data_IF_833464023265
#
_entry.id   IF_833464023265
#
_cell.length_a   1.000
_cell.length_b   1.000
_cell.length_c   1.000
_cell.angle_alpha   90.00
_cell.angle_beta   90.00
_cell.angle_gamma   90.00
#
_symmetry.space_group_name_H-M   'P 1'
#
loop_
_entity.id
_entity.type
_entity.pdbx_description
1 polymer ?
#
# COMPACT_ATOMS: atom_id res chain seq x y z
N UNK A 1 -29.06 -24.97 -10.84
CA UNK A 1 -28.47 -23.57 -11.29
C UNK A 1 -27.89 -22.72 -10.16
N UNK A 2 -28.16 -22.90 -8.94
CA UNK A 2 -27.40 -22.73 -7.88
C UNK A 2 -25.61 -23.27 -7.09
N UNK A 3 -25.63 -24.30 -6.98
CA UNK A 3 -24.58 -24.95 -7.19
C UNK A 3 -23.12 -24.83 -7.97
N UNK A 4 -23.98 -24.60 -9.38
CA UNK A 4 -22.54 -24.08 -10.35
C UNK A 4 -22.03 -23.34 -10.29
N UNK A 5 -22.62 -22.69 -9.85
CA UNK A 5 -22.55 -20.87 -9.58
C UNK A 5 -21.66 -20.60 -8.51
N UNK A 6 -22.01 -21.82 -7.06
CA UNK A 6 -21.41 -21.82 -5.79
C UNK A 6 -20.32 -22.57 -6.24
N UNK A 7 -19.87 -23.38 -7.15
CA UNK A 7 -18.16 -23.83 -7.48
C UNK A 7 -17.74 -22.85 -8.17
N UNK A 8 -18.24 -22.30 -8.92
CA UNK A 8 -17.03 -21.40 -9.77
C UNK A 8 -17.22 -20.08 -9.03
N UNK A 9 -17.70 -19.71 -7.94
CA UNK A 9 -17.08 -18.66 -7.06
C UNK A 9 -16.03 -19.32 -6.49
N UNK A 10 -16.48 -20.30 -5.68
CA UNK A 10 -15.50 -20.84 -5.06
C UNK A 10 -13.79 -21.15 -5.60
N UNK A 11 -13.97 -21.51 -6.70
CA UNK A 11 -12.80 -21.69 -7.83
C UNK A 11 -12.13 -20.13 -7.86
N UNK A 12 -12.85 -19.05 -8.26
CA UNK A 12 -12.43 -17.90 -8.40
C UNK A 12 -11.88 -17.36 -7.43
N UNK A 13 -12.40 -17.86 -6.02
CA UNK A 13 -11.64 -17.33 -4.63
C UNK A 13 -10.10 -17.93 -4.70
N UNK A 14 -10.51 -19.13 -4.43
CA UNK A 14 -9.08 -20.33 -4.86
C UNK A 14 -8.13 -19.78 -5.60
N UNK A 15 -7.84 -19.67 -6.99
CA UNK A 15 -7.43 -18.88 -7.92
C UNK A 15 -7.43 -17.21 -7.65
N UNK A 16 -8.09 -16.44 -6.65
CA UNK A 16 -7.29 -15.18 -5.89
C UNK A 16 -6.41 -15.52 -4.98
N UNK A 17 -6.92 -16.42 -4.03
CA UNK A 17 -5.76 -16.71 -2.84
C UNK A 17 -4.33 -16.86 -3.06
N UNK A 18 -4.23 -17.74 -4.47
CA UNK A 18 -3.19 -18.01 -5.02
C UNK A 18 -2.69 -17.25 -5.57
N UNK A 19 -2.87 -16.20 -6.66
CA UNK A 19 -2.57 -14.84 -6.81
C UNK A 19 -2.22 -13.99 -5.45
N UNK A 20 -2.57 -13.83 -4.43
CA UNK A 20 -2.08 -13.52 -3.71
C UNK A 20 -0.82 -13.38 -3.13
N UNK A 21 -0.97 -14.93 -2.59
CA UNK A 21 0.13 -15.52 -2.30
C UNK A 21 1.96 -15.65 -2.82
N UNK A 22 1.61 -15.57 -3.82
CA UNK A 22 2.19 -14.90 -4.81
C UNK A 22 3.51 -13.47 -5.04
N UNK A 23 2.05 -12.82 -4.82
CA UNK A 23 1.95 -11.33 -4.91
C UNK A 23 2.85 -11.06 -3.27
N UNK A 24 2.55 -11.91 -2.26
CA UNK A 24 3.15 -11.85 -1.01
C UNK A 24 4.42 -12.28 -0.64
N UNK A 25 4.84 -13.15 -1.56
CA UNK A 25 6.02 -13.44 -1.61
C UNK A 25 6.73 -12.88 -2.53
N UNK A 26 6.58 -11.98 -3.44
CA UNK A 26 7.08 -11.14 -4.39
C UNK A 26 7.37 -9.91 -3.39
N UNK A 27 6.46 -9.66 -2.71
CA UNK A 27 6.70 -8.08 -1.43
C UNK A 27 7.89 -8.57 -0.72
N UNK A 28 7.56 -9.76 0.16
CA UNK A 28 8.53 -10.06 1.09
C UNK A 28 10.57 -10.43 0.61
N UNK A 29 9.72 -10.80 -1.34
CA UNK A 29 11.48 -10.27 -1.71
C UNK A 29 11.52 -9.52 -1.81
N UNK A 30 10.97 -8.13 -1.56
CA UNK A 30 11.26 -6.91 -2.08
C UNK A 30 11.75 -6.76 -3.85
N UNK A 31 11.08 -7.80 -4.64
CA UNK A 31 10.82 -7.71 -5.68
C UNK A 31 9.91 -6.66 -6.09
N UNK A 32 8.94 -6.55 -5.72
CA UNK A 32 7.44 -5.65 -5.54
C UNK A 32 7.73 -4.50 -4.80
N UNK A 33 7.34 -3.65 -4.74
CA UNK A 33 7.48 -1.98 -3.68
C UNK A 33 5.48 -1.72 -3.94
N UNK A 34 5.11 -1.43 -2.74
CA UNK A 34 4.04 -0.83 -2.78
C UNK A 34 4.19 0.39 -2.64
N UNK A 35 3.91 1.63 -3.18
CA UNK A 35 3.30 2.66 -2.76
C UNK A 35 1.98 3.31 -2.64
N UNK A 36 2.21 3.69 -1.34
CA UNK A 36 0.92 4.58 -0.70
C UNK A 36 1.22 5.84 -0.11
N UNK A 37 -0.12 6.31 -1.35
CA UNK A 37 -0.72 8.21 -0.98
C UNK A 37 -1.02 8.09 0.73
N UNK A 38 -0.48 8.69 1.87
CA UNK A 38 -0.74 8.65 2.63
C UNK A 38 -1.95 10.07 2.79
N UNK A 39 -2.25 10.94 1.92
CA UNK A 39 -3.43 11.93 1.83
C UNK A 39 -4.77 11.40 1.23
N UNK A 40 -4.81 10.32 0.61
CA UNK A 40 -5.84 9.54 0.49
C UNK A 40 -6.26 8.02 1.34
N UNK A 41 -5.34 7.71 1.89
CA UNK A 41 -5.42 6.23 3.54
C UNK A 41 -6.05 7.03 4.30
N UNK A 42 -5.39 8.58 4.61
CA UNK A 42 -5.95 9.21 6.03
C UNK A 42 -6.95 9.86 6.03
N UNK A 43 -8.56 9.09 5.47
CA UNK A 43 -10.07 9.15 5.78
C UNK A 43 -10.07 8.77 6.85
N UNK A 44 -11.19 9.11 7.31
CA UNK A 44 -12.27 8.77 8.84
C UNK A 44 -12.55 7.53 8.60
N UNK A 45 -12.69 6.70 7.31
CA UNK A 45 -13.47 5.63 6.95
C UNK A 45 -12.63 4.87 6.38
N UNK A 46 -11.30 4.87 6.84
CA UNK A 46 -10.39 3.80 6.20
C UNK A 46 -9.71 2.83 7.12
N UNK A 47 -10.02 1.36 7.14
CA UNK A 47 -9.29 0.22 8.28
C UNK A 47 -8.20 0.59 8.52
N UNK A 48 -7.06 1.37 8.01
CA UNK A 48 -6.08 2.04 8.32
C UNK A 48 -5.77 3.02 8.92
N UNK A 49 -6.99 3.86 9.24
CA UNK A 49 -6.84 5.10 9.93
C UNK A 49 -7.30 5.05 11.75
N UNK A 50 -5.98 5.62 12.25
CA UNK A 50 -6.23 5.04 13.72
C UNK A 50 -5.89 7.04 14.20
N UNK A 51 -6.46 7.67 14.89
CA UNK A 51 -6.41 8.66 15.65
C UNK A 51 -5.45 8.59 16.83
N UNK A 52 -5.34 7.53 17.19
CA UNK A 52 -3.97 7.50 18.01
C UNK A 52 -2.76 7.76 17.44
N UNK A 53 -2.25 7.53 16.63
CA UNK A 53 -1.16 8.22 15.54
C UNK A 53 -0.77 9.58 15.24
N UNK A 54 -1.79 10.66 15.47
CA UNK A 54 -1.93 11.86 15.82
C UNK A 54 -1.43 11.71 17.67
N UNK A 55 -2.43 11.51 18.23
CA UNK A 55 -1.99 11.59 19.59
C UNK A 55 -0.94 11.55 20.36
N UNK A 56 0.30 9.64 20.17
CA UNK A 56 1.16 8.87 20.35
C UNK A 56 2.39 10.12 20.09
N UNK A 57 2.56 10.80 18.78
CA UNK A 57 3.68 11.44 18.84
C UNK A 57 3.39 12.45 19.86
N UNK A 58 2.29 13.47 20.10
CA UNK A 58 1.92 14.40 20.81
C UNK A 58 2.26 13.80 22.39
N UNK A 59 1.87 13.00 22.92
CA UNK A 59 1.98 12.08 24.31
C UNK A 59 3.18 12.10 24.74
N UNK A 60 4.02 11.91 23.55
CA UNK A 60 5.62 11.16 23.69
C UNK A 60 6.29 12.29 23.93
N UNK A 61 6.40 13.32 22.91
CA UNK A 61 7.12 15.01 23.50
C UNK A 61 6.44 15.45 24.72
N UNK A 62 5.17 15.22 25.13
CA UNK A 62 4.99 16.08 26.03
C UNK A 62 5.41 15.14 27.42
N UNK A 63 5.47 13.51 27.09
CA UNK A 63 6.57 13.25 28.64
C UNK A 63 7.90 13.91 28.69
N UNK A 64 8.01 13.69 27.27
CA UNK A 64 9.59 13.84 27.62
C UNK A 64 10.12 14.70 28.05
N UNK A 65 9.54 16.22 27.41
CA UNK A 65 9.57 17.20 27.86
C UNK A 65 9.55 17.93 29.95
N UNK A 66 8.40 17.19 30.06
CA UNK A 66 8.18 16.87 31.50
C UNK A 66 9.32 16.01 32.10
N UNK A 67 10.01 14.78 31.73
CA UNK A 67 11.09 14.65 32.52
C UNK A 67 12.50 15.55 32.30
N UNK A 68 12.74 16.23 31.11
CA UNK A 68 13.67 16.93 31.01
C UNK A 68 13.46 18.18 31.95
N UNK A 69 12.16 18.79 31.98
CA UNK A 69 12.11 19.43 32.81
C UNK A 69 12.36 19.14 34.37
N UNK A 70 11.70 17.93 34.97
CA UNK A 70 11.85 17.27 36.14
C UNK A 70 13.70 17.36 36.24
N UNK A 71 14.52 17.00 35.48
CA UNK A 71 15.81 16.16 35.89
C UNK A 71 16.39 17.56 35.40
N UNK A 72 16.64 18.89 35.13
CA UNK A 72 17.25 19.94 34.62
C UNK A 72 16.99 20.89 35.04
N UNK A 73 15.75 21.09 35.39
CA UNK A 73 14.68 22.67 35.90
C UNK A 73 14.39 23.21 34.39
N UNK A 74 14.01 24.81 35.06
CA UNK A 74 12.68 25.09 34.13
C UNK A 74 13.75 25.75 32.29
N UNK A 75 14.71 25.99 32.69
CA UNK A 75 15.31 26.92 31.74
C UNK A 75 15.96 25.66 30.49
N UNK A 76 16.06 24.70 30.46
CA UNK A 76 16.06 23.23 30.22
C UNK A 76 15.39 22.98 29.70
N UNK A 77 14.10 23.30 30.14
CA UNK A 77 12.55 22.42 29.80
C UNK A 77 12.15 23.44 28.60
N UNK A 78 12.29 24.17 28.87
CA UNK A 78 11.65 25.36 27.95
C UNK A 78 13.05 25.29 26.43
N UNK A 79 13.60 24.89 26.43
CA UNK A 79 14.53 24.97 25.56
C UNK A 79 14.37 23.38 24.87
N UNK A 80 13.38 21.89 25.49
CA UNK A 80 13.66 21.02 24.84
C UNK A 80 11.72 20.88 24.15
N UNK A 81 11.44 22.09 25.43
CA UNK A 81 9.87 22.01 24.29
C UNK A 81 9.51 22.45 22.68
N UNK A 82 10.92 23.73 23.30
CA UNK A 82 11.08 24.37 21.80
C UNK A 82 11.55 23.52 20.66
N UNK A 83 12.53 22.56 21.02
CA UNK A 83 12.82 21.65 20.25
C UNK A 83 12.14 20.58 20.02
N UNK A 84 11.11 20.30 20.48
CA UNK A 84 10.46 18.57 20.84
C UNK A 84 9.11 19.36 19.39
N UNK A 85 8.76 20.78 19.55
CA UNK A 85 7.95 21.06 19.39
C UNK A 85 8.01 21.22 17.34
N UNK A 86 9.50 21.70 17.54
CA UNK A 86 10.04 21.63 16.14
C UNK A 86 10.23 20.70 15.32
N UNK A 87 10.08 19.36 16.19
CA UNK A 87 11.05 18.23 15.60
C UNK A 87 9.36 17.38 15.17
N UNK A 88 8.08 17.94 16.00
CA UNK A 88 6.90 17.26 16.01
C UNK A 88 6.50 17.79 14.89
N UNK A 89 6.75 19.17 14.18
CA UNK A 89 6.02 19.68 13.07
C UNK A 89 6.88 19.39 11.68
N UNK A 90 7.94 18.75 12.05
CA UNK A 90 9.04 18.39 10.74
C UNK A 90 8.86 16.87 10.91
N UNK A 91 8.39 16.12 12.06
CA UNK A 91 8.95 14.88 12.11
C UNK A 91 7.68 13.90 11.82
N UNK A 92 6.42 14.62 11.83
CA UNK A 92 5.15 13.81 12.48
C UNK A 92 4.09 13.36 11.04
N UNK A 93 4.95 14.13 10.39
CA UNK A 93 4.23 13.80 8.28
C UNK A 93 4.86 12.81 8.02
N UNK A 94 5.99 12.66 8.44
CA UNK A 94 7.35 11.46 7.74
C UNK A 94 6.87 9.82 8.71
N UNK A 95 6.63 10.55 10.02
CA UNK A 95 6.50 9.50 10.91
C UNK A 95 4.99 8.57 10.66
N UNK A 96 4.36 9.55 10.12
CA UNK A 96 2.71 8.94 9.86
C UNK A 96 3.19 8.45 8.58
N UNK A 97 3.27 8.99 7.49
CA UNK A 97 3.64 8.27 6.53
C UNK A 97 4.59 6.79 6.31
N UNK A 98 5.43 6.79 7.29
CA UNK A 98 6.27 5.44 7.39
C UNK A 98 5.18 4.47 8.29
N UNK A 99 4.67 4.60 9.15
CA UNK A 99 3.71 3.69 10.70
C UNK A 99 2.42 3.65 9.48
N UNK A 100 1.74 4.37 8.19
CA UNK A 100 0.48 3.93 7.20
C UNK A 100 1.32 3.29 6.37
N UNK A 101 2.20 3.16 6.34
CA UNK A 101 2.73 2.40 4.64
C UNK A 101 3.31 1.20 5.25
N UNK A 102 3.53 1.01 6.55
CA UNK A 102 3.69 -0.57 7.37
C UNK A 102 2.66 -0.85 7.71
N UNK A 103 1.39 -0.31 8.48
CA UNK A 103 0.09 -0.91 8.49
C UNK A 103 -0.42 -1.12 7.44
N UNK A 104 -0.54 -0.69 6.21
CA UNK A 104 -1.20 -0.97 5.24
C UNK A 104 -0.90 -2.05 4.26
N UNK A 105 0.56 -2.55 4.73
CA UNK A 105 1.60 -2.90 3.82
C UNK A 105 0.86 -4.32 4.51
N UNK A 106 1.26 -4.23 5.53
CA UNK A 106 0.75 -5.90 6.77
C UNK A 106 -0.64 -6.03 6.53
N UNK A 107 -1.30 -5.12 6.58
CA UNK A 107 -2.89 -5.78 6.44
C UNK A 107 -3.36 -6.39 4.96
N UNK A 108 -2.73 -5.50 4.04
CA UNK A 108 -2.70 -5.97 2.40
C UNK A 108 -1.98 -7.51 2.45
N UNK A 109 -1.24 -7.73 3.49
CA UNK A 109 -0.12 -8.81 3.13
C UNK A 109 -1.12 -10.33 3.71
N UNK A 110 -2.29 -9.84 4.90
CA UNK A 110 -2.74 -10.86 5.79
C UNK A 110 -4.31 -11.47 4.96
N UNK A 111 -4.26 -11.29 3.92
CA UNK A 111 -5.57 -11.90 2.99
C UNK A 111 -5.88 -11.11 2.06
N UNK A 112 -6.03 -11.79 0.89
CA UNK A 112 -6.39 -11.74 -0.40
C UNK A 112 -7.97 -10.81 -0.55
N UNK A 113 -9.07 -10.75 0.72
CA UNK A 113 -10.72 -9.75 0.83
C UNK A 113 -9.73 -8.70 1.00
N UNK A 114 -8.51 -8.45 1.77
CA UNK A 114 -8.05 -6.99 2.65
C UNK A 114 -7.46 -6.39 1.47
N UNK A 115 -6.71 -7.45 0.85
CA UNK A 115 -6.00 -6.54 -0.34
C UNK A 115 -6.81 -6.21 -0.92
N UNK A 116 -8.32 -6.93 -1.80
CA UNK A 116 -9.12 -5.83 -2.69
C UNK A 116 -10.24 -4.94 -1.59
N UNK A 117 -10.34 -5.21 -0.62
CA UNK A 117 -10.97 -3.93 0.28
C UNK A 117 -10.06 -2.43 -0.01
N UNK A 118 -8.79 -2.59 0.40
CA UNK A 118 -7.83 -1.33 0.17
C UNK A 118 -7.95 -0.97 -1.13
N UNK A 119 -7.29 -1.49 -2.31
CA UNK A 119 -7.60 -1.63 -3.61
C UNK A 119 -8.67 -0.80 -4.17
N UNK A 120 -9.76 -1.43 -3.74
CA UNK A 120 -10.87 -0.47 -4.07
C UNK A 120 -11.02 1.09 -3.28
N UNK A 121 -10.77 1.24 -2.01
CA UNK A 121 -10.65 2.68 -1.27
C UNK A 121 -9.75 3.40 -2.24
N UNK A 122 -8.43 2.98 -2.84
CA UNK A 122 -7.51 3.74 -3.86
C UNK A 122 -6.24 4.16 -2.94
N UNK A 123 -5.64 4.66 -3.60
CA UNK A 123 -4.32 5.56 -3.27
C UNK A 123 -3.48 4.54 -3.10
N UNK A 124 -3.01 3.78 -3.90
CA UNK A 124 -2.21 2.49 -3.91
C UNK A 124 -1.78 2.71 -5.03
N UNK A 125 -0.06 2.17 -5.41
CA UNK A 125 0.31 2.09 -6.38
C UNK A 125 1.11 0.90 -6.24
N UNK A 126 1.61 0.14 -7.32
CA UNK A 126 2.12 -0.94 -7.20
C UNK A 126 3.15 -0.63 -8.44
N UNK A 127 4.90 -1.11 -8.16
CA UNK A 127 5.51 -1.27 -9.05
C UNK A 127 6.66 -2.25 -8.81
N UNK A 128 7.08 -2.85 -9.75
CA UNK A 128 8.25 -3.70 -9.48
C UNK A 128 9.34 -2.94 -10.36
N UNK A 129 10.52 -2.56 -9.82
CA UNK A 129 12.03 -1.99 -10.03
C UNK A 129 12.10 -2.69 -11.55
N UNK A 130 12.36 -3.87 -11.41
CA UNK A 130 12.59 -5.03 -12.29
C UNK A 130 12.12 -4.81 -13.51
N UNK A 131 10.83 -5.25 -13.62
CA UNK A 131 10.43 -4.28 -14.50
C UNK A 131 9.86 -3.31 -15.17
N UNK A 132 10.37 -2.42 -16.74
CA UNK A 132 9.48 -0.90 -16.54
C UNK A 132 8.65 -0.80 -17.02
N UNK A 133 7.80 -1.68 -16.51
CA UNK A 133 6.24 -1.59 -16.40
C UNK A 133 5.66 -0.47 -16.11
N UNK A 134 4.53 0.29 -16.54
CA UNK A 134 4.16 1.69 -15.98
C UNK A 134 3.18 1.20 -14.52
N UNK A 135 3.66 1.72 -13.62
CA UNK A 135 3.32 1.54 -11.56
C UNK A 135 1.62 1.23 -11.84
N UNK A 136 1.22 0.08 -11.32
CA UNK A 136 -0.44 -0.08 -11.40
C UNK A 136 -1.22 0.62 -10.65
N UNK A 137 -1.86 1.33 -10.89
CA UNK A 137 -2.68 2.46 -10.04
C UNK A 137 -3.73 2.35 -9.44
N UNK A 138 -4.14 1.88 -8.04
CA UNK A 138 -5.38 1.62 -7.83
C UNK A 138 -6.25 2.72 -7.28
N UNK A 139 -7.54 2.37 -7.63
CA UNK A 139 -8.52 1.89 -8.23
C UNK A 139 -8.69 1.32 -9.66
N UNK A 140 -7.93 2.31 -10.50
CA UNK A 140 -8.16 1.89 -11.89
C UNK A 140 -7.32 0.14 -12.40
N UNK A 141 -6.43 0.37 -11.83
CA UNK A 141 -5.92 -0.79 -12.68
C UNK A 141 -6.16 -2.01 -11.74
N UNK A 142 -6.02 -3.15 -12.77
CA UNK A 142 -6.14 -4.46 -12.19
C UNK A 142 -5.06 -5.32 -11.93
N UNK A 143 -4.69 -4.78 -10.87
CA UNK A 143 -3.59 -5.78 -9.84
C UNK A 143 -3.47 -7.06 -10.07
N UNK A 144 -4.82 -8.18 -9.80
CA UNK A 144 -5.06 -9.39 -11.03
C UNK A 144 -4.15 -9.76 -12.38
N UNK A 145 -4.39 -8.75 -13.10
CA UNK A 145 -3.64 -8.87 -14.75
C UNK A 145 -2.12 -8.26 -14.27
N UNK A 146 -1.75 -7.69 -13.46
CA UNK A 146 -0.46 -7.35 -13.15
C UNK A 146 0.05 -8.64 -12.53
N UNK A 147 -0.23 -8.94 -11.74
CA UNK A 147 0.17 -10.24 -10.59
C UNK A 147 0.33 -11.36 -11.81
N UNK A 148 -0.54 -11.74 -12.55
CA UNK A 148 -0.11 -12.96 -13.39
C UNK A 148 0.81 -11.80 -14.61
N UNK A 149 0.66 -10.97 -15.02
CA UNK A 149 2.00 -10.64 -16.40
C UNK A 149 3.11 -10.97 -15.13
N UNK A 150 3.60 -10.32 -14.33
CA UNK A 150 4.98 -10.15 -13.82
C UNK A 150 5.36 -11.02 -12.77
N UNK A 151 4.46 -11.87 -12.27
CA UNK A 151 4.70 -13.14 -11.14
C UNK A 151 3.88 -14.54 -11.82
N UNK A 152 3.80 -14.60 -13.17
CA UNK A 152 3.53 -16.40 -13.86
C UNK A 152 5.25 -16.64 -14.06
N UNK A 153 5.52 -17.91 -12.93
CA UNK A 153 6.53 -18.47 -13.61
C UNK A 153 6.87 -18.77 -14.78
N UNK A 154 6.24 -18.69 -15.84
CA UNK A 154 6.54 -19.24 -17.21
C UNK A 154 6.10 -17.77 -18.24
N UNK A 155 6.99 -17.63 -18.28
CA UNK A 155 7.27 -16.26 -19.51
C UNK A 155 6.31 -16.06 -20.94
N UNK A 156 5.68 -17.70 -20.77
CA UNK A 156 4.89 -17.71 -22.12
C UNK A 156 3.67 -17.38 -21.89
N UNK A 157 2.91 -17.17 -20.80
CA UNK A 157 1.49 -16.24 -20.53
C UNK A 157 1.87 -15.06 -20.25
N UNK A 158 2.96 -14.32 -19.93
CA UNK A 158 2.97 -13.02 -19.73
C UNK A 158 2.92 -12.57 -20.99
N UNK A 159 3.44 -13.04 -22.19
CA UNK A 159 3.64 -12.32 -23.29
C UNK A 159 2.48 -12.48 -24.32
N UNK A 160 1.53 -13.68 -24.11
CA UNK A 160 -0.07 -13.70 -24.18
C UNK A 160 -1.06 -12.88 -23.80
N UNK A 161 -0.69 -12.35 -22.35
CA UNK A 161 -1.35 -11.43 -21.63
C UNK A 161 -1.03 -9.94 -21.90
N UNK A 162 0.03 -9.66 -22.49
CA UNK A 162 0.81 -8.37 -23.31
C UNK A 162 0.25 -8.20 -24.54
N UNK A 163 -0.09 -9.17 -25.91
CA UNK A 163 -0.55 -9.39 -26.97
C UNK A 163 -2.24 -8.81 -27.09
N UNK A 164 -2.97 -9.39 -25.93
CA UNK A 164 -4.71 -9.12 -25.86
C UNK A 164 -5.19 -7.86 -25.78
N UNK A 165 -4.03 -6.37 -25.32
CA UNK A 165 -4.40 -5.41 -25.08
C UNK A 165 -3.49 -4.79 -25.96
N UNK A 166 -2.88 -4.84 -27.26
CA UNK A 166 -3.15 -4.03 -28.29
C UNK A 166 -4.56 -4.43 -29.42
N UNK A 167 -4.96 -2.75 -29.72
CA UNK A 167 -6.40 -2.54 -30.13
C UNK A 167 -5.76 -2.84 -31.72
N UNK A 168 -6.21 -4.36 -31.94
CA UNK A 168 -6.84 -4.19 -33.74
C UNK A 168 -7.46 -3.57 -34.06
N UNK A 169 -7.11 -1.83 -34.48
CA UNK A 169 -7.78 -1.14 -35.21
C UNK A 169 -7.19 0.70 -35.49
N UNK A 170 -5.74 0.34 -35.72
CA UNK A 170 -5.15 1.31 -36.31
C UNK A 170 -5.57 0.91 -38.19
N UNK A 171 -5.98 1.65 -38.78
CA UNK A 171 -6.69 1.52 -40.23
C UNK A 171 -5.42 2.39 -40.89
N UNK A 172 -4.01 1.54 -41.72
CA UNK A 172 -3.48 1.95 -42.38
C UNK A 172 -4.09 2.57 -44.04
N UNK A 173 -3.89 3.96 -43.78
CA UNK A 173 -3.65 4.72 -45.16
C UNK A 173 -2.35 4.26 -45.45
N UNK A 174 -2.68 4.00 -47.07
CA UNK A 174 -1.76 3.68 -48.09
C UNK A 174 -1.47 5.09 -48.78
N UNK A 175 -0.34 5.63 -49.68
CA UNK A 175 0.40 6.68 -49.21
C UNK A 175 -0.20 8.02 -50.64
#
# INVERSE_FOLDING_TARGET
>A
MSELMAAWRAKKTEEAIALHDRLRNAVLAKKVHIYTDQRMLDFQGSPVHNGWDHLMPLMVMMVLALVILLATGVAFGIVAMTIGALAHLLGIKHFIAWRIRTRTTAYMLESAHHWHQIWQLGGIAIYMPANNEPPCLAPRGDWRKFAQRNLSDDPAEAAAAAEEEVPEGGEVLPP
#
